data_IF_587241689430
#
_entry.id   IF_587241689430
#
_cell.length_a   1.000
_cell.length_b   1.000
_cell.length_c   1.000
_cell.angle_alpha   90.00
_cell.angle_beta   90.00
_cell.angle_gamma   90.00
#
_symmetry.space_group_name_H-M   'P 1'
#
loop_
_entity.id
_entity.type
_entity.pdbx_description
1 polymer ?
#
# COMPACT_ATOMS: atom_id res chain seq x y z
N UNK A 1 2.12 5.04 -14.51
CA UNK A 1 1.50 5.18 -13.04
C UNK A 1 0.54 4.44 -12.83
N UNK A 2 0.36 3.29 -12.08
CA UNK A 2 -0.89 2.36 -12.22
C UNK A 2 -2.31 3.16 -11.72
N UNK A 3 -3.37 2.43 -11.49
CA UNK A 3 -4.32 3.30 -11.44
C UNK A 3 -5.01 2.14 -10.48
N UNK A 4 -6.06 3.22 -10.10
CA UNK A 4 -6.94 2.88 -8.50
C UNK A 4 -8.06 2.79 -9.19
N UNK A 5 -8.33 1.39 -9.18
CA UNK A 5 -9.61 0.23 -9.59
C UNK A 5 -10.61 0.69 -8.05
N UNK A 6 -10.02 0.31 -7.01
CA UNK A 6 -11.33 0.35 -5.52
C UNK A 6 -10.58 1.56 -4.89
N UNK A 7 -11.46 2.22 -4.13
CA UNK A 7 -10.86 2.81 -3.09
C UNK A 7 -11.64 3.28 -1.92
N UNK A 8 -11.62 2.86 -0.80
CA UNK A 8 -12.20 3.06 0.43
C UNK A 8 -11.81 3.40 1.54
N UNK A 9 -12.19 4.79 2.03
CA UNK A 9 -11.00 4.61 3.18
C UNK A 9 -12.33 5.58 4.22
N UNK A 10 -13.37 5.27 3.96
CA UNK A 10 -14.40 5.39 5.11
C UNK A 10 -15.29 4.31 5.90
N UNK A 11 -14.58 3.28 5.85
CA UNK A 11 -14.78 2.14 6.22
C UNK A 11 -13.77 1.46 7.86
N UNK A 12 -13.99 0.82 8.53
CA UNK A 12 -13.47 0.23 9.95
C UNK A 12 -12.30 -0.27 9.69
N UNK A 13 -11.78 -0.78 7.82
CA UNK A 13 -10.88 -1.34 7.32
C UNK A 13 -10.72 -0.94 5.87
N UNK A 14 -10.16 0.54 6.07
CA UNK A 14 -9.56 0.85 4.81
C UNK A 14 -9.02 0.03 3.64
N UNK A 15 -9.21 0.66 2.40
CA UNK A 15 -8.97 -0.36 1.38
C UNK A 15 -8.60 0.01 0.47
N UNK A 16 -7.82 -0.44 -0.54
CA UNK A 16 -7.56 0.11 -2.04
C UNK A 16 -7.23 -0.88 -2.64
N UNK A 17 -7.90 -1.34 -4.17
CA UNK A 17 -6.90 -1.70 -5.27
C UNK A 17 -6.42 -0.99 -6.16
N UNK A 18 -4.92 -1.01 -6.66
CA UNK A 18 -4.49 -0.63 -7.40
C UNK A 18 -4.04 -1.45 -8.48
N UNK A 19 -4.33 -1.08 -10.27
CA UNK A 19 -3.84 -2.34 -11.72
C UNK A 19 -2.67 -1.70 -11.62
N UNK A 20 -1.12 -1.72 -11.35
CA UNK A 20 0.04 -1.32 -11.82
C UNK A 20 0.24 -1.65 -12.98
N UNK A 21 1.43 -0.51 -13.33
CA UNK A 21 1.95 -0.67 -14.70
C UNK A 21 1.90 -1.80 -15.89
N UNK A 22 2.36 -2.82 -14.77
CA UNK A 22 3.06 -3.87 -15.66
C UNK A 22 1.45 -4.85 -15.58
N UNK A 23 0.58 -4.68 -15.37
CA UNK A 23 -0.51 -5.63 -15.13
C UNK A 23 -0.81 -6.43 -13.71
N UNK A 24 0.24 -6.05 -13.17
CA UNK A 24 0.03 -6.93 -11.47
C UNK A 24 -1.17 -5.95 -10.82
N UNK A 25 -1.96 -6.44 -10.71
CA UNK A 25 -3.31 -5.78 -9.08
C UNK A 25 -2.62 -6.20 -7.91
N UNK A 26 -2.57 -4.98 -7.11
CA UNK A 26 -2.22 -5.22 -5.70
C UNK A 26 -3.03 -4.15 -5.27
N UNK A 27 -3.73 -5.06 -3.81
CA UNK A 27 -4.91 -4.78 -2.54
C UNK A 27 -3.97 -3.88 -1.27
N UNK A 28 -4.57 -3.04 -1.11
CA UNK A 28 -3.76 -2.25 0.22
C UNK A 28 -5.05 -2.55 1.29
N UNK A 29 -4.91 -3.09 2.29
CA UNK A 29 -6.05 -3.06 3.40
C UNK A 29 -5.05 -2.87 4.68
N UNK A 30 -5.66 -1.58 5.67
CA UNK A 30 -5.62 -1.42 6.64
C UNK A 30 -6.54 -1.91 7.71
N UNK A 31 -6.38 -2.45 8.51
CA UNK A 31 -6.88 -2.89 10.04
C UNK A 31 -6.63 -2.82 11.13
N UNK A 32 -6.73 -3.51 11.65
CA UNK A 32 -6.41 -3.09 13.38
C UNK A 32 -4.90 -3.21 13.79
N UNK A 33 -4.63 -4.53 13.05
CA UNK A 33 -3.45 -5.06 12.93
C UNK A 33 -2.28 -4.65 12.37
N UNK A 34 -2.32 -3.39 11.60
CA UNK A 34 -1.93 -2.92 10.70
C UNK A 34 -2.03 -2.72 9.00
N UNK A 35 -0.46 -2.81 8.30
CA UNK A 35 -1.14 -3.18 6.67
C UNK A 35 -1.13 -4.11 6.20
N UNK A 36 -1.89 -4.85 5.66
CA UNK A 36 -1.31 -5.62 4.40
C UNK A 36 -1.69 -5.77 3.22
N UNK A 37 -0.11 -6.10 2.05
CA UNK A 37 -0.51 -5.48 0.99
C UNK A 37 -0.34 -7.46 0.00
N UNK A 38 -1.86 -7.24 -0.45
CA UNK A 38 -1.67 -8.37 -1.71
C UNK A 38 -1.48 -8.11 -2.74
N UNK A 39 -1.01 -9.55 -3.50
CA UNK A 39 -0.91 -9.35 -5.02
C UNK A 39 -2.62 -10.05 -5.01
N UNK A 40 -3.26 -9.61 -6.15
CA UNK A 40 -4.48 -10.41 -6.76
C UNK A 40 -4.09 -11.16 -8.05
N UNK A 41 -4.41 -12.79 -7.64
CA UNK A 41 -4.18 -13.38 -9.56
C UNK A 41 -5.41 -13.69 -9.92
N UNK A 42 -6.10 -13.97 -11.14
CA UNK A 42 -7.29 -14.12 -11.68
C UNK A 42 -8.69 -13.84 -11.41
N UNK A 43 -9.02 -12.97 -10.26
CA UNK A 43 -9.80 -12.45 -10.13
C UNK A 43 -9.64 -13.13 -8.51
N UNK A 44 -8.91 -13.44 -7.80
CA UNK A 44 -8.88 -14.15 -6.62
C UNK A 44 -7.71 -13.52 -5.73
N UNK A 45 -8.49 -12.97 -4.15
CA UNK A 45 -7.47 -12.15 -3.54
C UNK A 45 -6.19 -13.47 -3.04
N UNK A 46 -5.19 -12.62 -3.53
CA UNK A 46 -3.29 -13.74 -4.07
C UNK A 46 -3.01 -13.66 -2.78
N UNK A 47 -0.95 -14.00 -3.35
CA UNK A 47 -0.71 -14.09 -2.40
C UNK A 47 -0.37 -13.00 -1.51
N UNK A 48 -0.41 -13.11 0.12
CA UNK A 48 0.34 -11.67 0.53
C UNK A 48 1.97 -11.11 0.34
N UNK A 49 1.97 -10.44 -0.18
CA UNK A 49 3.41 -9.77 -0.24
C UNK A 49 3.96 -9.00 0.45
N UNK A 50 3.63 -8.16 1.47
CA UNK A 50 3.98 -7.57 2.62
C UNK A 50 2.70 -7.42 3.64
N UNK A 51 3.27 -7.29 5.26
CA UNK A 51 2.43 -7.31 6.16
C UNK A 51 3.51 -6.47 6.91
N UNK A 52 3.03 -5.82 7.45
CA UNK A 52 3.45 -4.60 8.82
C UNK A 52 2.46 -4.38 10.11
N UNK A 53 2.92 -3.92 11.38
CA UNK A 53 2.17 -4.14 12.03
C UNK A 53 1.87 -2.50 12.31
N UNK A 54 1.16 -1.44 13.13
CA UNK A 54 0.80 -0.50 12.90
C UNK A 54 1.52 0.73 13.39
N UNK A 55 2.72 0.48 14.23
CA UNK A 55 3.38 1.24 14.37
C UNK A 55 4.24 1.55 13.33
N UNK A 56 5.20 0.27 12.66
CA UNK A 56 5.72 0.21 11.20
C UNK A 56 4.73 1.01 10.29
N UNK A 57 3.73 0.70 9.92
CA UNK A 57 3.05 1.56 9.29
C UNK A 57 2.62 3.01 9.48
N UNK A 58 2.80 3.48 10.90
CA UNK A 58 2.68 4.91 10.98
C UNK A 58 4.70 5.62 10.48
N UNK A 59 5.04 5.01 10.93
CA UNK A 59 6.85 5.54 10.69
C UNK A 59 7.05 5.57 8.89
N UNK A 60 6.11 4.25 8.31
CA UNK A 60 6.14 4.48 6.43
C UNK A 60 5.50 5.15 5.85
N UNK A 61 4.03 5.65 6.55
CA UNK A 61 3.72 7.01 6.45
C UNK A 61 4.37 8.24 6.43
N UNK A 62 4.85 8.75 7.63
CA UNK A 62 5.53 9.45 8.58
C UNK A 62 6.64 10.10 7.04
N UNK A 63 7.67 8.89 6.60
CA UNK A 63 8.84 8.84 6.14
C UNK A 63 7.77 9.53 4.46
N UNK A 64 6.75 8.93 4.28
CA UNK A 64 6.17 9.30 2.72
C UNK A 64 5.15 10.40 2.33
N UNK A 65 5.11 10.81 3.71
CA UNK A 65 4.03 12.28 3.61
C UNK A 65 5.51 13.53 3.30
N UNK A 66 6.59 13.16 3.94
CA UNK A 66 7.86 14.23 3.75
C UNK A 66 8.22 14.39 2.32
N UNK A 67 7.59 13.45 1.79
CA UNK A 67 8.15 13.19 0.21
C UNK A 67 7.32 14.15 -1.19
N UNK A 68 5.92 13.63 -0.12
CA UNK A 68 5.14 14.48 -1.13
C UNK A 68 3.88 15.07 -0.40
N UNK A 69 3.24 15.87 -0.90
CA UNK A 69 2.69 16.68 -0.81
C UNK A 69 0.85 16.46 -0.92
N UNK A 70 0.58 15.47 -0.03
CA UNK A 70 0.02 15.02 -0.67
C UNK A 70 -1.63 15.99 0.62
N UNK A 71 -2.45 16.37 -0.17
CA UNK A 71 -3.88 17.23 -0.10
C UNK A 71 -4.53 15.97 1.24
N UNK A 72 -4.96 16.84 2.41
CA UNK A 72 -5.59 15.40 3.61
C UNK A 72 -4.59 14.28 3.76
N UNK A 73 -4.08 13.88 4.22
CA UNK A 73 -3.00 12.58 4.32
C UNK A 73 -3.56 11.65 5.00
N UNK A 74 -4.38 10.43 4.10
CA UNK A 74 -4.63 9.97 5.69
C UNK A 74 -4.05 8.51 5.11
N UNK A 75 -3.73 7.63 6.13
CA UNK A 75 -2.64 6.45 5.75
C UNK A 75 -2.99 6.01 4.26
N UNK A 76 -3.74 5.55 4.31
CA UNK A 76 -4.64 4.78 3.18
C UNK A 76 -4.15 5.81 1.52
N UNK A 77 -4.52 6.86 1.64
CA UNK A 77 -4.25 7.56 0.47
C UNK A 77 -2.78 8.00 0.02
N UNK A 78 -1.32 7.84 1.00
CA UNK A 78 -0.52 8.42 1.55
C UNK A 78 -0.09 6.85 0.89
N UNK A 79 -0.34 5.53 1.19
CA UNK A 79 0.30 4.18 0.26
C UNK A 79 -0.25 3.45 -0.99
N UNK A 80 -1.39 4.53 -1.00
CA UNK A 80 -2.40 4.04 -2.35
C UNK A 80 -1.08 5.24 -3.13
N UNK A 81 -0.98 6.76 -2.83
CA UNK A 81 -0.38 7.19 -4.16
C UNK A 81 0.79 6.77 -4.41
N UNK A 82 1.91 6.42 -2.95
CA UNK A 82 2.99 5.65 -3.28
C UNK A 82 3.35 4.60 -4.05
N UNK A 83 2.14 3.60 -3.68
CA UNK A 83 1.53 2.22 -4.82
C UNK A 83 1.32 2.37 -6.26
N UNK A 84 0.90 3.30 -6.22
CA UNK A 84 0.39 3.97 -7.66
C UNK A 84 1.52 4.55 -8.76
N UNK A 85 2.67 4.60 -8.12
CA UNK A 85 3.88 5.22 -8.74
C UNK A 85 4.98 3.74 -8.87
N UNK A 86 4.60 2.70 -8.65
CA UNK A 86 5.30 1.50 -8.82
C UNK A 86 5.07 0.81 -10.26
N UNK A 87 5.87 0.12 -10.60
CA UNK A 87 6.08 -0.77 -11.87
C UNK A 87 5.24 -2.03 -11.62
N UNK A 88 5.73 -2.82 -10.42
CA UNK A 88 5.09 -4.41 -10.13
C UNK A 88 5.09 -4.39 -8.58
N UNK A 89 3.76 -5.70 -8.85
CA UNK A 89 4.05 -6.15 -7.15
C UNK A 89 5.20 -6.43 -6.86
N UNK A 90 6.42 -6.63 -7.35
CA UNK A 90 7.57 -7.20 -7.01
C UNK A 90 8.63 -5.94 -6.07
N UNK A 91 7.98 -4.87 -7.09
CA UNK A 91 9.03 -3.53 -6.55
C UNK A 91 8.11 -2.75 -5.18
N UNK A 92 6.98 -3.03 -5.20
CA UNK A 92 6.20 -3.03 -4.16
C UNK A 92 6.82 -3.56 -2.57
N UNK A 93 6.69 -5.16 -2.95
CA UNK A 93 7.24 -5.82 -1.79
C UNK A 93 8.91 -5.32 -1.36
N UNK A 94 9.40 -5.39 -2.39
CA UNK A 94 10.82 -5.04 -2.04
C UNK A 94 10.58 -3.68 -1.72
N UNK A 95 10.08 -2.62 -2.29
CA UNK A 95 10.24 -1.03 -1.16
C UNK A 95 9.59 -1.26 -0.13
N UNK A 96 8.94 -2.00 0.43
CA UNK A 96 8.01 -1.95 1.54
C UNK A 96 8.91 -2.19 2.32
N UNK A 97 9.35 -3.89 2.15
CA UNK A 97 10.19 -4.61 3.23
C UNK A 97 11.55 -3.66 3.32
N UNK A 98 11.69 -3.30 2.31
CA UNK A 98 13.33 -1.93 2.23
C UNK A 98 12.89 -1.04 3.32
N UNK A 99 12.02 -0.52 3.41
CA UNK A 99 11.57 1.00 4.11
C UNK A 99 11.24 0.45 5.95
N UNK A 100 10.56 -1.18 6.09
CA UNK A 100 10.14 -1.29 7.48
C UNK A 100 11.66 -1.57 8.23
N UNK A 101 12.73 -1.96 7.24
CA UNK A 101 13.83 -2.29 8.26
C UNK A 101 15.04 -1.16 8.61
N UNK A 102 14.02 -0.07 7.50
CA UNK A 102 14.94 1.50 8.42
C UNK A 102 13.87 1.94 9.46
N UNK A 103 12.71 1.71 9.77
CA UNK A 103 12.21 1.97 10.35
C UNK A 103 11.82 1.40 12.01
N UNK A 104 12.46 0.24 12.24
CA UNK A 104 12.66 -1.12 13.74
C UNK A 104 13.89 -0.36 14.33
#
# INVERSE_FOLDING_TARGET
>A
MGTVVTYNDKTATPSSEIALANGDHVVLELARDGLTIKRVAAGVMGETIFQADPRTVADLCTAMVDVQAVPDPSPLRVLTTVVSQMRSAADVARAFSAAAKHTG
#
